data_IF_735285506309
#
_entry.id   IF_735285506309
#
_cell.length_a   1.000
_cell.length_b   1.000
_cell.length_c   1.000
_cell.angle_alpha   90.00
_cell.angle_beta   90.00
_cell.angle_gamma   90.00
#
_symmetry.space_group_name_H-M   'P 1'
#
loop_
_entity.id
_entity.type
_entity.pdbx_description
1 polymer ?
#
# COMPACT_ATOMS: atom_id res chain seq x y z
N UNK A 1 -2.62 -1.88 -13.34
CA UNK A 1 -2.92 -0.42 -13.16
C UNK A 1 -4.32 -0.17 -13.10
N UNK A 2 -5.20 -0.25 -11.62
CA UNK A 2 -6.73 0.11 -11.51
C UNK A 2 -7.18 -0.68 -10.23
N UNK A 3 -6.34 -1.22 -9.33
CA UNK A 3 -6.96 -1.11 -7.89
C UNK A 3 -7.42 -0.18 -7.17
N UNK A 4 -6.33 0.76 -6.94
CA UNK A 4 -6.06 1.91 -6.02
C UNK A 4 -6.50 2.86 -6.47
N UNK A 5 -6.48 3.42 -8.09
CA UNK A 5 -6.31 4.09 -9.14
C UNK A 5 -4.84 4.67 -9.14
N UNK A 6 -4.65 5.76 -9.93
CA UNK A 6 -3.39 6.29 -10.22
C UNK A 6 -2.97 7.22 -9.30
N UNK A 7 -3.83 8.09 -8.49
CA UNK A 7 -3.86 8.76 -7.53
C UNK A 7 -4.04 8.37 -6.22
N UNK A 8 -4.20 7.51 -6.27
CA UNK A 8 -4.64 6.63 -5.07
C UNK A 8 -5.76 6.99 -4.05
N UNK A 9 -6.65 7.21 -5.02
CA UNK A 9 -8.23 7.79 -4.91
C UNK A 9 -9.30 6.21 -4.24
N UNK A 10 -8.87 5.15 -5.16
CA UNK A 10 -9.47 3.89 -4.89
C UNK A 10 -10.40 3.33 -5.61
N UNK A 11 -10.97 2.28 -6.05
CA UNK A 11 -11.58 1.82 -6.91
C UNK A 11 -12.17 0.35 -6.91
N UNK A 12 -11.58 -0.63 -7.39
CA UNK A 12 -11.24 -2.24 -6.93
C UNK A 12 -10.80 -2.17 -5.66
N UNK A 13 -9.75 -1.61 -5.40
CA UNK A 13 -9.12 -1.34 -4.14
C UNK A 13 -9.36 -0.32 -3.09
N UNK A 14 -9.09 -0.47 -2.18
CA UNK A 14 -9.16 0.89 -0.95
C UNK A 14 -8.63 2.02 -1.41
N UNK A 15 -9.08 3.29 -0.94
CA UNK A 15 -8.70 4.48 -1.02
C UNK A 15 -7.23 4.60 -0.27
N UNK A 16 -6.27 4.95 -0.69
CA UNK A 16 -4.85 4.94 -0.53
C UNK A 16 -4.82 6.56 0.16
N UNK A 17 -5.45 7.48 -0.63
CA UNK A 17 -4.75 9.03 -0.37
C UNK A 17 -5.49 9.65 0.76
N UNK A 18 -5.32 11.04 1.25
CA UNK A 18 -5.81 11.82 1.83
C UNK A 18 -5.62 11.41 3.49
N UNK A 19 -4.21 10.51 3.57
CA UNK A 19 -3.94 10.02 4.92
C UNK A 19 -5.04 8.81 5.52
N UNK A 20 -5.61 8.11 4.94
CA UNK A 20 -6.49 6.54 4.47
C UNK A 20 -5.29 5.51 5.06
N UNK A 21 -4.22 5.35 4.75
CA UNK A 21 -3.11 4.40 4.62
C UNK A 21 -2.85 4.67 6.14
N UNK A 22 -2.62 5.40 6.54
CA UNK A 22 -2.38 5.91 8.37
C UNK A 22 -3.35 5.69 8.99
N UNK A 23 -4.59 6.32 8.93
CA UNK A 23 -5.68 5.77 9.43
C UNK A 23 -5.61 4.50 9.89
N UNK A 24 -5.32 3.57 8.40
CA UNK A 24 -6.43 2.30 8.87
C UNK A 24 -4.93 1.33 9.17
N UNK A 25 -3.28 1.69 9.21
CA UNK A 25 -2.10 1.25 9.61
C UNK A 25 -1.77 2.21 10.26
N UNK A 26 -1.98 2.33 11.31
CA UNK A 26 -0.87 3.63 12.23
C UNK A 26 0.62 3.00 12.17
N UNK A 27 1.02 1.71 12.61
CA UNK A 27 2.30 0.85 12.33
C UNK A 27 2.80 0.75 10.95
N UNK A 28 3.91 1.66 10.28
CA UNK A 28 4.22 0.92 8.99
C UNK A 28 4.45 -0.42 8.84
N UNK A 29 4.99 -1.41 10.19
CA UNK A 29 5.31 -3.10 9.72
C UNK A 29 3.90 -3.65 9.34
N UNK A 30 3.02 -3.39 10.14
CA UNK A 30 1.64 -3.97 9.81
C UNK A 30 1.52 -3.69 8.34
N UNK A 31 1.41 -2.15 7.70
CA UNK A 31 1.29 -1.71 6.36
C UNK A 31 1.78 -2.75 5.29
N UNK A 32 3.15 -2.81 5.74
CA UNK A 32 4.02 -3.09 4.93
C UNK A 32 4.24 -4.70 4.84
N UNK A 33 3.35 -5.53 5.82
CA UNK A 33 3.09 -7.03 5.88
C UNK A 33 1.97 -7.24 4.72
N UNK A 34 1.11 -6.29 4.85
CA UNK A 34 -0.12 -6.28 4.12
C UNK A 34 0.50 -6.62 2.30
N UNK A 35 1.19 -5.63 2.12
CA UNK A 35 1.87 -5.59 0.58
C UNK A 35 3.14 -6.85 0.41
N UNK A 36 3.34 -7.41 1.77
CA UNK A 36 4.51 -8.28 0.97
C UNK A 36 3.78 -9.92 1.01
N UNK A 37 2.64 -9.50 2.00
CA UNK A 37 1.90 -11.15 1.95
C UNK A 37 0.80 -11.24 1.25
N UNK A 38 -0.10 -9.51 0.71
CA UNK A 38 -1.10 -9.46 0.10
C UNK A 38 -2.46 -9.80 1.02
N UNK A 39 -3.48 -9.26 -0.06
CA UNK A 39 -4.83 -9.64 1.14
C UNK A 39 -5.94 -9.96 0.36
N UNK A 40 -7.08 -10.67 0.59
CA UNK A 40 -7.80 -10.79 -0.35
C UNK A 40 -7.70 -10.93 -2.06
N UNK A 41 -8.31 -10.13 -2.62
CA UNK A 41 -7.69 -9.94 -3.85
C UNK A 41 -6.08 -8.95 -3.83
N UNK A 42 -5.84 -8.13 -3.62
CA UNK A 42 -4.67 -7.59 -3.66
C UNK A 42 -3.23 -8.71 -3.52
N UNK A 43 -2.32 -9.31 -4.42
CA UNK A 43 -1.78 -10.25 -4.44
C UNK A 43 -0.41 -9.92 -3.51
N UNK A 44 -0.01 -11.04 -3.36
CA UNK A 44 1.17 -10.74 -2.91
C UNK A 44 2.87 -10.07 -3.73
N UNK A 45 2.87 -9.67 -2.73
CA UNK A 45 4.46 -9.01 -3.60
C UNK A 45 5.96 -9.16 -3.30
N UNK A 46 6.09 -10.13 -2.30
CA UNK A 46 6.49 -11.44 -1.72
C UNK A 46 7.58 -11.79 -2.97
N UNK A 47 8.63 -11.81 -3.29
CA UNK A 47 9.79 -12.05 -4.55
C UNK A 47 9.32 -11.43 -5.80
N UNK A 48 8.39 -10.38 -5.52
CA UNK A 48 8.30 -9.18 -6.87
C UNK A 48 8.77 -8.20 -6.58
N UNK A 49 8.99 -7.54 -5.26
CA UNK A 49 9.82 -6.40 -4.70
C UNK A 49 10.59 -6.95 -3.35
N UNK A 50 11.54 -6.25 -3.89
CA UNK A 50 12.73 -6.77 -2.40
C UNK A 50 12.04 -5.66 -1.18
N UNK A 51 12.71 -6.12 0.14
CA UNK A 51 12.45 -5.00 1.43
C UNK A 51 12.89 -4.12 1.42
N UNK A 52 13.81 -3.54 0.77
CA UNK A 52 13.67 -1.54 0.12
C UNK A 52 12.98 -1.12 -0.76
N UNK A 53 11.90 -2.05 -1.66
CA UNK A 53 10.95 -1.54 -2.65
C UNK A 53 9.68 -2.16 -1.83
N UNK A 54 9.49 -2.69 -0.98
CA UNK A 54 8.02 -2.64 -0.05
C UNK A 54 8.17 -1.23 0.78
N UNK A 55 9.37 -0.68 0.96
CA UNK A 55 9.70 -0.01 2.04
C UNK A 55 9.64 1.50 1.37
N UNK A 56 10.04 1.48 0.52
CA UNK A 56 9.92 2.43 -0.50
C UNK A 56 7.99 2.67 -1.28
N UNK A 57 7.52 1.69 -1.16
CA UNK A 57 6.05 1.97 -1.54
C UNK A 57 5.10 2.29 -0.39
N UNK A 58 5.48 1.99 1.22
CA UNK A 58 5.00 2.28 2.24
C UNK A 58 5.46 3.45 2.42
N UNK A 59 6.14 4.24 2.54
CA UNK A 59 7.05 5.49 2.15
C UNK A 59 6.03 6.60 1.32
N UNK A 60 6.21 6.07 -0.08
CA UNK A 60 5.58 6.36 -1.00
C UNK A 60 3.81 6.91 -0.48
N UNK A 61 3.24 5.66 -0.24
CA UNK A 61 1.62 5.80 0.28
C UNK A 61 1.31 6.68 1.38
N UNK A 62 2.35 7.15 2.27
CA UNK A 62 2.26 7.54 3.64
C UNK A 62 2.74 9.35 3.53
N UNK A 63 3.77 9.59 2.71
CA UNK A 63 4.39 10.77 2.46
C UNK A 63 3.67 11.37 1.26
N UNK A 64 3.22 10.80 -0.12
CA UNK A 64 3.24 11.27 -1.14
C UNK A 64 1.51 11.25 -1.25
N UNK A 65 1.18 10.04 -0.91
CA UNK A 65 -0.50 10.08 -1.37
C UNK A 65 -1.01 10.68 0.42
N UNK A 66 -0.38 10.76 1.21
CA UNK A 66 -1.02 10.95 2.59
C UNK A 66 -1.38 12.45 2.88
#
# INVERSE_FOLDING_TARGET
MNCHANDGGGGKGAKLKDGAVVEKYPDAADQAAVIRNGRGQMPSFDGRLTDAEIDAVVRFTREVLG
#
